data_IF_035466363749
#
_entry.id   IF_035466363749
#
_cell.length_a   1.000
_cell.length_b   1.000
_cell.length_c   1.000
_cell.angle_alpha   90.00
_cell.angle_beta   90.00
_cell.angle_gamma   90.00
#
_symmetry.space_group_name_H-M   'P 1'
#
loop_
_entity.id
_entity.type
_entity.pdbx_description
1 polymer ?
#
# COMPACT_ATOMS: atom_id res chain seq x y z
N UNK A 1 3.00 12.93 5.46
CA UNK A 1 0.84 12.95 5.53
C UNK A 1 0.75 14.42 6.46
N UNK A 2 -0.16 14.80 5.89
CA UNK A 2 -0.57 16.11 6.64
C UNK A 2 -2.22 16.01 6.63
N UNK A 3 -3.22 16.38 7.69
CA UNK A 3 -3.92 16.10 7.89
C UNK A 3 -4.90 17.89 7.90
N UNK A 4 -5.85 17.39 7.53
CA UNK A 4 -6.67 18.79 7.69
C UNK A 4 -6.10 19.82 6.90
N UNK A 5 -5.33 19.88 5.49
CA UNK A 5 -4.64 20.67 4.86
C UNK A 5 -5.31 21.84 4.47
N UNK A 6 -4.77 23.21 4.60
CA UNK A 6 -5.30 24.50 4.23
C UNK A 6 -4.82 25.41 3.32
N UNK A 7 -5.64 25.55 2.36
CA UNK A 7 -5.00 26.18 1.06
C UNK A 7 -5.83 27.19 1.01
N UNK A 8 -5.95 28.31 0.89
CA UNK A 8 -6.63 29.63 1.34
C UNK A 8 -7.68 28.92 2.13
N UNK A 9 -9.15 29.30 1.90
CA UNK A 9 -10.85 29.07 2.45
C UNK A 9 -10.97 27.51 2.40
N UNK A 10 -9.88 26.89 1.95
CA UNK A 10 -10.51 25.28 1.61
C UNK A 10 -9.28 24.40 2.46
N UNK A 11 -9.98 23.12 3.32
CA UNK A 11 -9.38 22.46 4.07
C UNK A 11 -9.55 21.14 3.20
N UNK A 12 -8.55 20.29 3.08
CA UNK A 12 -8.53 18.82 2.76
C UNK A 12 -7.95 17.77 3.98
N UNK A 13 -9.17 17.03 3.68
CA UNK A 13 -8.61 15.63 5.02
C UNK A 13 -7.34 15.48 5.13
N UNK A 14 -6.63 14.63 3.82
CA UNK A 14 -5.33 14.52 3.82
C UNK A 14 -4.39 14.89 2.15
N UNK A 15 -2.98 15.60 2.99
CA UNK A 15 -2.30 15.44 1.75
C UNK A 15 -1.31 14.76 1.94
N UNK A 16 -0.87 14.25 0.82
CA UNK A 16 0.46 13.01 1.13
C UNK A 16 1.69 13.32 0.02
N UNK A 17 2.52 14.34 -0.07
CA UNK A 17 3.07 14.42 -0.86
C UNK A 17 3.85 13.60 -1.57
N UNK A 18 4.51 12.58 -0.46
CA UNK A 18 5.18 11.72 -1.06
C UNK A 18 4.95 10.52 -2.01
N UNK A 19 2.85 10.58 -2.09
CA UNK A 19 1.84 9.54 -3.23
C UNK A 19 1.64 10.76 -3.96
N UNK A 20 2.15 12.10 -4.36
CA UNK A 20 1.38 13.12 -4.84
C UNK A 20 0.07 13.21 -4.84
N UNK A 21 -0.63 12.98 -3.64
CA UNK A 21 -1.92 12.32 -3.80
C UNK A 21 -2.48 13.58 -2.35
N UNK A 22 -3.91 13.66 -3.25
CA UNK A 22 -4.79 14.61 -2.42
C UNK A 22 -6.22 13.84 -2.36
N UNK A 23 -6.65 13.34 -0.80
CA UNK A 23 -7.71 12.47 -0.39
C UNK A 23 -8.59 14.01 0.28
N UNK A 24 -9.33 13.88 -0.52
CA UNK A 24 -10.83 14.60 0.35
C UNK A 24 -12.34 14.16 0.31
N UNK A 25 -12.55 14.14 1.74
CA UNK A 25 -13.87 13.52 2.16
C UNK A 25 -15.37 14.42 1.93
N UNK A 26 -16.09 13.68 1.02
CA UNK A 26 -17.30 14.82 0.25
C UNK A 26 -18.17 14.82 1.44
N UNK A 27 -17.84 14.20 2.79
CA UNK A 27 -19.15 14.11 3.30
C UNK A 27 -18.77 13.77 4.98
N UNK A 28 -17.45 13.85 5.22
CA UNK A 28 -16.72 14.23 6.49
C UNK A 28 -16.86 14.98 7.09
N UNK A 29 -17.51 16.22 6.98
CA UNK A 29 -18.07 17.61 7.32
C UNK A 29 -18.88 18.04 6.97
N UNK A 30 -20.21 17.62 7.47
CA UNK A 30 -21.62 17.82 6.99
C UNK A 30 -21.81 19.27 7.10
N UNK A 31 -20.97 20.01 7.29
CA UNK A 31 -21.17 21.48 7.81
C UNK A 31 -21.01 22.30 6.67
N UNK A 32 -19.76 21.61 5.98
CA UNK A 32 -19.13 22.34 4.45
C UNK A 32 -19.87 22.42 3.39
N UNK A 33 -19.97 22.85 2.25
CA UNK A 33 -20.67 22.71 0.91
C UNK A 33 -19.05 21.28 0.15
N UNK A 34 -19.78 20.67 -0.83
CA UNK A 34 -18.48 19.63 -1.24
C UNK A 34 -18.26 20.58 -2.22
N UNK A 35 -16.95 20.34 -2.78
CA UNK A 35 -15.77 21.38 -3.43
C UNK A 35 -15.91 20.52 -4.89
N UNK A 36 -16.01 20.98 -5.75
CA UNK A 36 -16.52 20.45 -6.84
C UNK A 36 -15.21 20.02 -7.42
N UNK A 37 -14.99 18.74 -7.65
CA UNK A 37 -13.65 18.42 -8.80
C UNK A 37 -12.65 19.20 -9.31
N UNK A 38 -13.46 19.89 -10.42
CA UNK A 38 -12.90 20.95 -11.07
C UNK A 38 -12.04 22.00 -10.09
N UNK A 39 -12.48 22.44 -9.26
CA UNK A 39 -11.94 23.36 -8.42
C UNK A 39 -10.77 22.28 -7.50
N UNK A 40 -10.58 21.40 -7.19
CA UNK A 40 -9.38 20.32 -6.84
C UNK A 40 -8.60 20.68 -7.63
N UNK A 41 -8.90 20.31 -8.77
CA UNK A 41 -7.98 19.83 -9.98
C UNK A 41 -7.46 21.64 -10.05
N UNK A 42 -8.00 22.76 -10.31
CA UNK A 42 -7.29 24.14 -10.04
C UNK A 42 -6.11 24.01 -8.90
N UNK A 43 -6.49 24.05 -7.86
CA UNK A 43 -5.43 23.83 -6.58
C UNK A 43 -4.64 22.87 -6.36
N UNK A 44 -4.65 21.27 -7.04
CA UNK A 44 -3.88 20.94 -7.62
C UNK A 44 -3.83 20.31 -8.80
N UNK A 45 -2.66 20.87 -9.05
CA UNK A 45 -2.82 20.89 -10.84
C UNK A 45 -1.76 19.72 -11.33
N UNK A 46 -1.26 19.34 -10.51
CA UNK A 46 -0.73 17.88 -10.69
C UNK A 46 -0.36 17.15 -9.49
N UNK A 47 -1.21 17.04 -8.89
CA UNK A 47 -1.32 15.95 -7.76
C UNK A 47 -2.63 14.85 -8.46
N UNK A 48 -2.74 13.75 -8.04
CA UNK A 48 -3.87 12.87 -7.92
C UNK A 48 -4.64 12.97 -6.66
N UNK A 49 -6.21 13.34 -7.06
CA UNK A 49 -7.32 13.64 -6.36
C UNK A 49 -8.63 12.80 -6.75
N UNK A 50 -8.44 12.34 -5.34
CA UNK A 50 -9.82 11.33 -4.75
C UNK A 50 -10.65 12.13 -3.89
N UNK A 51 -11.78 11.81 -4.39
CA UNK A 51 -13.34 12.31 -3.49
C UNK A 51 -13.71 10.85 -3.07
N UNK A 52 -13.67 10.86 -1.78
CA UNK A 52 -14.30 9.65 -0.89
C UNK A 52 -15.68 9.93 0.03
N UNK A 53 -15.89 9.44 0.61
CA UNK A 53 -17.17 9.07 1.43
C UNK A 53 -17.02 8.36 2.83
N UNK A 54 -16.89 8.66 3.58
CA UNK A 54 -16.49 8.49 5.13
C UNK A 54 -16.83 7.00 5.18
N UNK A 55 -18.12 6.61 4.47
CA UNK A 55 -18.89 5.50 5.22
C UNK A 55 -18.66 4.06 4.40
N UNK A 56 -18.34 4.26 3.27
CA UNK A 56 -18.50 3.47 1.90
C UNK A 56 -17.35 3.34 1.08
N UNK A 57 -16.60 3.51 1.29
CA UNK A 57 -15.45 3.46 -0.14
C UNK A 57 -14.26 3.39 0.38
N UNK A 58 -13.37 3.12 1.34
CA UNK A 58 -11.64 2.57 1.71
C UNK A 58 -11.48 1.88 0.44
N UNK A 59 -12.23 1.02 -0.44
CA UNK A 59 -11.65 0.75 -1.93
C UNK A 59 -11.60 1.80 -3.19
N UNK A 60 -11.93 2.61 -2.98
CA UNK A 60 -11.65 4.10 -3.97
C UNK A 60 -10.54 4.68 -3.34
N UNK A 61 -10.58 5.12 -2.17
CA UNK A 61 -9.13 4.89 -1.50
C UNK A 61 -7.75 4.16 -1.78
N UNK A 62 -8.21 3.09 -1.26
CA UNK A 62 -6.82 2.05 -1.79
C UNK A 62 -6.40 1.76 -3.35
N UNK A 63 -7.45 1.71 -3.99
CA UNK A 63 -7.80 1.85 -5.94
C UNK A 63 -6.98 3.56 -6.58
N UNK A 64 -7.03 4.78 -5.71
CA UNK A 64 -5.95 5.66 -5.66
C UNK A 64 -4.97 5.80 -5.22
N UNK A 65 -4.11 5.50 -3.73
CA UNK A 65 -3.22 5.46 -3.84
C UNK A 65 -2.34 4.24 -4.92
N UNK A 66 -3.21 3.20 -5.37
CA UNK A 66 -3.07 2.16 -6.50
C UNK A 66 -2.19 2.46 -7.50
N UNK A 67 -3.03 3.81 -8.50
CA UNK A 67 -2.95 4.46 -9.19
C UNK A 67 -1.86 5.91 -9.37
N UNK A 68 -1.53 6.37 -8.11
CA UNK A 68 -0.73 7.16 -7.57
C UNK A 68 0.55 7.33 -8.36
N UNK A 69 1.81 7.57 -9.21
CA UNK A 69 2.67 7.51 -9.72
C UNK A 69 3.83 7.93 -8.53
N UNK A 70 4.53 6.81 -7.70
CA UNK A 70 5.52 6.95 -6.53
C UNK A 70 6.79 8.43 -7.30
N UNK A 71 6.72 9.51 -6.89
CA UNK A 71 8.53 10.42 -7.52
C UNK A 71 9.42 9.94 -7.60
N UNK A 72 10.07 9.40 -8.76
CA UNK A 72 10.95 8.62 -9.37
C UNK A 72 12.55 9.40 -8.73
N UNK A 73 12.47 10.55 -7.94
CA UNK A 73 13.94 11.28 -7.32
C UNK A 73 14.27 10.47 -6.19
N UNK A 74 13.35 9.97 -5.77
CA UNK A 74 13.43 9.09 -4.37
C UNK A 74 14.79 7.97 -4.59
N UNK A 75 15.85 8.22 -5.14
CA UNK A 75 17.02 7.20 -4.49
C UNK A 75 16.65 5.48 -4.91
N UNK A 76 17.89 5.22 -5.60
CA UNK A 76 17.98 3.67 -5.90
C UNK A 76 19.43 3.39 -5.30
N UNK A 77 19.83 3.94 -4.27
CA UNK A 77 20.75 3.28 -3.47
C UNK A 77 20.89 4.05 -2.39
N UNK A 78 20.65 3.10 -1.22
CA UNK A 78 20.31 3.17 -0.04
C UNK A 78 21.07 2.62 1.08
N UNK A 79 21.70 3.39 2.45
CA UNK A 79 21.95 2.58 3.23
C UNK A 79 21.32 1.39 4.32
N UNK A 80 21.21 0.60 4.97
CA UNK A 80 20.15 -0.69 5.05
C UNK A 80 18.68 0.27 5.74
N UNK A 81 17.55 -0.08 5.05
CA UNK A 81 16.40 1.02 5.55
C UNK A 81 15.84 0.44 6.86
N UNK A 82 15.91 1.90 7.39
CA UNK A 82 15.31 1.91 8.96
C UNK A 82 13.90 1.86 9.01
N UNK A 83 12.82 1.08 9.68
CA UNK A 83 11.64 0.42 9.74
C UNK A 83 11.48 1.93 11.22
N UNK A 84 11.36 2.92 11.18
CA UNK A 84 11.12 4.27 11.84
C UNK A 84 9.81 4.49 12.65
N UNK A 85 8.71 3.56 11.82
CA UNK A 85 7.72 4.21 12.58
C UNK A 85 6.36 2.33 12.84
N UNK A 86 6.15 1.91 13.73
CA UNK A 86 5.32 0.72 13.47
C UNK A 86 4.46 0.75 13.68
N UNK A 87 2.97 0.19 13.04
CA UNK A 87 1.54 0.01 13.69
C UNK A 87 0.92 -1.44 12.88
N UNK A 88 0.04 -1.16 13.01
CA UNK A 88 -0.81 -2.36 12.86
C UNK A 88 -2.09 -1.46 11.95
N UNK A 89 -2.78 -2.75 10.92
CA UNK A 89 -3.57 -2.21 10.10
C UNK A 89 -4.82 -3.48 9.75
N UNK A 90 -5.63 -3.04 9.94
CA UNK A 90 -6.71 -4.24 9.33
C UNK A 90 -6.96 -3.91 8.18
N UNK A 91 -6.67 -4.45 7.24
CA UNK A 91 -6.50 -4.70 6.06
C UNK A 91 -7.59 -4.86 4.96
N UNK A 92 -8.51 -6.24 5.63
CA UNK A 92 -9.80 -6.61 5.05
C UNK A 92 -10.31 -7.15 6.64
N UNK A 93 -11.87 -7.18 7.11
CA UNK A 93 -12.38 -7.73 8.01
C UNK A 93 -11.91 -8.62 9.16
N UNK A 94 -11.01 -8.40 9.90
CA UNK A 94 -10.34 -9.44 11.04
C UNK A 94 -9.12 -10.03 10.63
N UNK A 95 -8.59 -9.04 9.86
CA UNK A 95 -7.11 -9.62 9.43
C UNK A 95 -6.51 -7.69 9.48
N UNK A 96 -5.50 -8.30 11.07
CA UNK A 96 -4.88 -7.05 11.12
C UNK A 96 -3.46 -7.40 10.88
N UNK A 97 -2.63 -6.57 9.91
CA UNK A 97 -1.12 -6.82 9.96
C UNK A 97 -0.72 -5.88 10.46
N UNK A 98 1.14 -6.53 10.53
CA UNK A 98 2.12 -5.65 11.36
C UNK A 98 3.15 -4.60 10.07
N UNK A 99 2.84 -3.28 10.14
CA UNK A 99 2.87 -2.64 9.33
C UNK A 99 4.49 -1.30 10.13
N UNK A 100 4.87 -1.08 8.93
CA UNK A 100 5.76 -0.09 8.99
C UNK A 100 6.18 1.00 8.37
N UNK A 101 6.76 2.32 8.64
CA UNK A 101 7.23 3.16 7.75
C UNK A 101 8.83 3.19 7.89
N UNK A 102 9.42 3.22 6.82
CA UNK A 102 10.88 3.29 6.50
C UNK A 102 11.39 4.93 6.36
N UNK A 103 12.74 4.92 6.48
CA UNK A 103 13.33 6.08 6.66
C UNK A 103 12.93 6.88 5.39
N UNK A 104 13.03 6.59 3.94
CA UNK A 104 12.43 7.04 2.53
C UNK A 104 11.37 7.32 2.64
N UNK A 105 10.22 6.56 3.86
CA UNK A 105 8.66 7.26 4.05
C UNK A 105 7.96 6.08 3.11
N UNK A 106 8.87 4.77 2.82
CA UNK A 106 7.97 4.09 1.94
C UNK A 106 7.12 3.21 3.12
N UNK A 107 5.84 2.78 2.91
CA UNK A 107 5.03 2.32 3.47
C UNK A 107 5.24 0.45 3.59
N UNK A 108 5.38 -0.28 4.36
CA UNK A 108 5.86 -1.60 4.14
C UNK A 108 4.74 -2.67 4.78
N UNK A 109 4.91 -3.77 4.74
CA UNK A 109 3.97 -4.90 5.47
C UNK A 109 5.32 -5.82 6.00
N UNK A 110 5.08 -6.27 6.92
CA UNK A 110 6.54 -7.21 7.62
C UNK A 110 6.05 -8.26 6.70
N UNK A 111 7.43 -9.37 7.31
CA UNK A 111 6.73 -10.72 6.15
C UNK A 111 5.43 -11.57 6.36
N UNK A 112 5.19 -11.31 7.81
CA UNK A 112 3.94 -12.40 8.44
C UNK A 112 2.78 -11.47 7.91
N UNK A 113 2.29 -10.12 8.07
CA UNK A 113 1.23 -9.07 7.89
C UNK A 113 1.34 -9.35 6.19
N UNK A 114 2.47 -9.88 5.27
CA UNK A 114 2.23 -10.16 4.04
C UNK A 114 1.61 -11.38 3.52
N UNK A 115 2.48 -12.63 4.42
CA UNK A 115 2.05 -14.26 4.30
C UNK A 115 0.21 -14.11 4.75
N UNK A 116 0.42 -13.39 5.90
CA UNK A 116 -1.28 -13.79 6.39
C UNK A 116 -2.63 -12.76 5.27
N UNK A 117 -2.12 -11.50 4.89
CA UNK A 117 -2.52 -11.07 3.80
C UNK A 117 -2.91 -11.65 2.44
N UNK A 118 -2.35 -12.65 2.48
CA UNK A 118 -1.94 -13.16 0.85
C UNK A 118 -2.80 -14.56 1.22
N UNK A 119 -2.78 -15.42 2.25
CA UNK A 119 -3.25 -16.88 2.55
C UNK A 119 -1.87 -17.80 2.55
N UNK A 120 -0.91 -16.99 2.59
CA UNK A 120 0.05 -17.97 2.36
C UNK A 120 1.06 -18.37 3.64
N UNK A 121 1.64 -19.52 3.90
CA UNK A 121 2.60 -19.89 4.43
C UNK A 121 3.98 -18.62 4.19
N UNK A 122 4.18 -18.61 5.18
CA UNK A 122 5.78 -17.70 5.34
C UNK A 122 6.69 -18.46 4.35
N UNK A 123 6.84 -19.83 4.39
CA UNK A 123 8.11 -20.09 3.40
C UNK A 123 7.60 -20.60 1.55
N UNK A 124 6.60 -20.24 1.44
CA UNK A 124 5.67 -20.27 0.48
C UNK A 124 5.90 -18.37 -0.10
N UNK A 125 5.46 -17.37 0.83
CA UNK A 125 5.91 -16.13 0.27
C UNK A 125 7.47 -15.72 0.18
N UNK A 126 8.06 -16.70 0.78
CA UNK A 126 9.69 -16.36 0.88
C UNK A 126 9.95 -16.67 -0.50
N UNK A 127 9.66 -18.41 -0.89
CA UNK A 127 9.46 -18.93 -2.50
C UNK A 127 8.53 -18.30 -3.24
N UNK A 128 8.17 -17.06 -3.38
CA UNK A 128 7.31 -16.54 -4.49
C UNK A 128 8.53 -15.23 -5.01
N UNK A 129 9.11 -14.57 -3.82
CA UNK A 129 10.22 -13.40 -3.72
C UNK A 129 11.32 -13.96 -4.03
N UNK A 130 11.76 -15.38 -4.00
CA UNK A 130 13.02 -15.84 -4.02
C UNK A 130 13.14 -16.65 -5.51
N UNK A 131 12.79 -17.25 -5.68
CA UNK A 131 12.38 -18.67 -7.19
C UNK A 131 11.48 -17.87 -8.47
N UNK A 132 11.16 -16.96 -8.38
CA UNK A 132 10.01 -16.55 -8.81
C UNK A 132 8.67 -16.57 -8.85
N UNK A 133 8.10 -16.19 -9.78
CA UNK A 133 6.61 -16.06 -9.64
C UNK A 133 5.68 -17.30 -10.66
N UNK A 134 5.18 -17.84 -9.20
CA UNK A 134 4.20 -18.92 -10.58
C UNK A 134 3.94 -18.31 -12.14
N UNK A 135 4.45 -19.86 -13.02
CA UNK A 135 4.11 -19.08 -14.12
C UNK A 135 2.65 -18.86 -14.83
N UNK A 136 1.95 -19.09 -14.12
CA UNK A 136 0.58 -18.85 -14.15
C UNK A 136 -0.13 -17.56 -13.85
N UNK A 137 0.60 -16.88 -13.12
CA UNK A 137 0.45 -15.77 -12.44
C UNK A 137 0.99 -14.83 -13.40
N UNK A 138 2.26 -15.10 -13.87
CA UNK A 138 3.04 -13.95 -15.06
C UNK A 138 2.20 -13.09 -15.71
N UNK A 139 1.40 -13.72 -16.14
CA UNK A 139 0.47 -13.34 -17.33
C UNK A 139 -0.39 -12.50 -16.58
N UNK A 140 -0.73 -12.23 -15.54
CA UNK A 140 -1.71 -10.93 -15.13
C UNK A 140 -0.54 -9.74 -14.31
N UNK A 141 0.64 -10.09 -13.92
CA UNK A 141 1.64 -9.13 -13.58
C UNK A 141 2.46 -8.36 -14.55
N UNK A 142 3.22 -7.72 -15.14
CA UNK A 142 3.87 -6.87 -15.11
C UNK A 142 4.68 -7.60 -15.65
N UNK A 143 5.53 -7.61 -17.35
CA UNK A 143 6.79 -8.21 -17.79
C UNK A 143 7.93 -8.34 -16.59
N UNK A 144 7.96 -6.90 -15.84
CA UNK A 144 9.25 -7.01 -15.15
C UNK A 144 8.68 -6.89 -13.41
N UNK A 145 7.63 -7.25 -13.44
CA UNK A 145 7.38 -7.10 -11.92
C UNK A 145 7.68 -8.19 -10.78
N UNK A 146 8.73 -7.82 -9.63
CA UNK A 146 9.47 -8.64 -9.11
C UNK A 146 9.32 -8.11 -7.95
N UNK A 147 9.29 -9.11 -6.67
CA UNK A 147 8.65 -8.94 -5.30
C UNK A 147 9.62 -9.14 -4.66
N UNK A 148 10.27 -7.65 -4.41
CA UNK A 148 11.30 -7.30 -3.79
C UNK A 148 11.71 -7.57 -2.35
N UNK A 149 12.20 -8.46 -1.81
CA UNK A 149 12.06 -8.65 -0.09
C UNK A 149 13.27 -8.21 -0.11
N UNK A 150 13.33 -6.97 1.28
CA UNK A 150 14.07 -5.98 1.62
C UNK A 150 14.16 -5.91 3.06
N UNK A 151 15.60 -5.98 4.04
CA UNK A 151 16.01 -6.17 5.37
C UNK A 151 15.71 -4.93 5.58
N UNK A 152 14.81 -4.63 6.83
CA UNK A 152 15.14 -3.43 7.42
C UNK A 152 15.24 -3.34 8.97
N UNK A 153 16.20 -2.44 9.66
CA UNK A 153 16.56 -2.41 10.69
C UNK A 153 15.64 -2.00 11.35
N UNK A 154 14.54 -2.14 12.55
CA UNK A 154 13.60 -1.72 13.37
C UNK A 154 14.15 -0.49 14.40
N UNK A 155 14.07 0.79 14.10
CA UNK A 155 13.83 1.74 14.89
C UNK A 155 12.67 1.95 15.90
N UNK A 156 11.60 1.80 15.36
CA UNK A 156 10.54 2.22 15.80
C UNK A 156 10.72 2.00 17.47
N UNK A 157 10.32 2.67 18.48
CA UNK A 157 10.34 2.31 19.94
C UNK A 157 9.16 1.87 20.28
N UNK A 158 8.27 1.95 19.66
CA UNK A 158 6.85 1.12 19.78
C UNK A 158 6.65 -0.21 19.63
N UNK A 159 7.75 -0.72 18.54
CA UNK A 159 7.27 -2.17 17.93
C UNK A 159 8.68 -3.28 18.74
N UNK A 160 7.39 -4.65 18.95
CA UNK A 160 8.03 -5.54 19.84
C UNK A 160 9.49 -5.65 18.91
N UNK A 161 9.78 -5.68 17.52
CA UNK A 161 10.83 -5.97 16.69
C UNK A 161 12.06 -5.01 17.23
N UNK A 162 12.16 -4.17 17.64
CA UNK A 162 12.59 -2.95 18.17
C UNK A 162 14.41 -3.81 17.90
N UNK A 163 15.30 -2.66 17.38
CA UNK A 163 16.12 -3.46 17.34
C UNK A 163 16.78 -4.71 16.83
N UNK A 164 16.19 -5.40 16.04
CA UNK A 164 16.18 -6.11 15.06
C UNK A 164 15.85 -6.41 13.64
N UNK A 165 16.35 -6.65 12.60
CA UNK A 165 16.52 -6.96 11.50
C UNK A 165 15.36 -7.53 11.11
N UNK A 166 14.27 -7.39 10.34
CA UNK A 166 12.73 -7.81 9.67
C UNK A 166 12.78 -7.62 8.22
N UNK A 167 12.33 -8.85 7.43
CA UNK A 167 11.86 -9.05 6.32
C UNK A 167 10.83 -8.12 6.04
N UNK A 168 10.55 -7.28 5.32
CA UNK A 168 9.59 -6.41 4.77
C UNK A 168 9.39 -6.41 3.54
N UNK A 169 7.88 -6.21 2.96
CA UNK A 169 7.61 -6.73 1.73
C UNK A 169 6.42 -4.68 1.38
N UNK A 170 7.03 -4.05 0.26
CA UNK A 170 6.36 -3.19 -0.22
C UNK A 170 4.33 -3.50 -0.28
N UNK A 171 4.10 -2.84 0.36
CA UNK A 171 2.74 -2.79 0.25
C UNK A 171 2.13 -2.80 -1.06
N UNK A 172 2.18 -2.14 -1.83
CA UNK A 172 1.99 -2.47 -3.36
C UNK A 172 2.45 -3.30 -4.07
N UNK A 173 3.79 -4.16 -3.92
CA UNK A 173 3.67 -5.27 -4.75
C UNK A 173 2.97 -6.48 -4.19
N UNK A 174 2.58 -6.31 -3.05
CA UNK A 174 1.80 -7.24 -2.44
C UNK A 174 0.36 -7.05 -3.03
N UNK A 175 -0.12 -5.90 -2.96
CA UNK A 175 -1.42 -5.72 -3.25
C UNK A 175 -1.83 -6.24 -4.86
N UNK A 176 -0.37 -6.24 -5.23
CA UNK A 176 -0.28 -6.29 -7.09
C UNK A 176 -0.34 -7.95 -7.13
N UNK A 177 0.44 -8.78 -6.17
CA UNK A 177 0.02 -10.29 -6.20
C UNK A 177 -1.25 -10.44 -5.73
N UNK A 178 -1.48 -9.45 -4.57
CA UNK A 178 -3.31 -10.28 -4.34
C UNK A 178 -4.47 -9.84 -6.10
N UNK A 179 -4.35 -8.86 -5.88
CA UNK A 179 -4.71 -9.12 -7.66
C UNK A 179 -4.76 -10.03 -8.90
N UNK A 180 -3.33 -9.85 -8.60
CA UNK A 180 -3.09 -11.46 -9.98
C UNK A 180 -3.42 -12.87 -9.61
N UNK A 181 -3.58 -13.02 -8.26
CA UNK A 181 -4.05 -14.45 -7.70
C UNK A 181 -5.88 -14.67 -7.59
N UNK A 182 -6.74 -12.97 -7.75
CA UNK A 182 -8.10 -13.08 -7.70
C UNK A 182 -8.06 -13.20 -8.85
N UNK A 183 -7.66 -12.34 -10.43
CA UNK A 183 -7.72 -12.63 -11.50
C UNK A 183 -7.28 -14.18 -11.93
N UNK A 184 -6.47 -14.87 -11.79
CA UNK A 184 -5.97 -15.94 -12.06
C UNK A 184 -7.35 -16.84 -11.50
N UNK A 185 -7.62 -17.21 -10.01
CA UNK A 185 -8.71 -17.73 -9.38
C UNK A 185 -9.86 -18.12 -10.41
N UNK A 186 -10.01 -16.58 -10.74
CA UNK A 186 -11.68 -16.03 -11.40
C UNK A 186 -11.39 -16.89 -12.96
N UNK A 187 -10.42 -17.19 -13.53
CA UNK A 187 -10.32 -17.61 -14.90
C UNK A 187 -9.96 -19.25 -14.75
N UNK A 188 -9.85 -19.81 -13.88
CA UNK A 188 -9.48 -21.50 -13.20
C UNK A 188 -7.66 -21.28 -13.68
N UNK A 189 -6.97 -20.53 -13.53
CA UNK A 189 -5.55 -20.44 -14.10
C UNK A 189 -4.60 -21.33 -12.97
N UNK A 190 -4.85 -21.28 -11.76
CA UNK A 190 -4.86 -21.47 -10.48
C UNK A 190 -4.72 -22.93 -10.50
N UNK A 191 -3.32 -23.71 -9.70
CA UNK A 191 -3.35 -25.43 -9.87
C UNK A 191 -4.38 -25.31 -8.47
N UNK A 192 -4.58 -26.53 -8.13
CA UNK A 192 -5.50 -26.91 -6.97
C UNK A 192 -4.61 -26.29 -5.73
N UNK A 193 -3.16 -26.69 -5.98
CA UNK A 193 -2.08 -26.21 -4.80
C UNK A 193 -1.65 -24.84 -4.53
N UNK A 194 -2.53 -23.95 -5.56
CA UNK A 194 -2.28 -22.17 -5.43
C UNK A 194 -3.90 -21.83 -5.35
N UNK A 195 -5.18 -23.01 -5.11
CA UNK A 195 -6.63 -22.31 -5.32
C UNK A 195 -6.42 -21.61 -3.51
N UNK A 196 -5.53 -21.82 -2.43
CA UNK A 196 -5.71 -21.38 -1.21
C UNK A 196 -5.24 -19.96 -1.22
N UNK A 197 -5.19 -19.20 -2.01
CA UNK A 197 -4.52 -17.64 -2.36
C UNK A 197 -5.39 -17.13 -2.62
N UNK A 198 -6.58 -16.28 -2.25
CA UNK A 198 -7.61 -16.29 -2.23
C UNK A 198 -8.59 -15.36 -1.18
#
# INVERSE_FOLDING_TARGET
>A
MHTNYKIGDIIIDYYVPEFNLVLYCTDCNGQRPAIPYTKLQQLFPTQHIVQFQQHNDITQVFNAILKTQVNPELSTVIPEPQAIYYGTAEIVPGLICDCYVLDDGRAVLSERGAADLLGLDHKALQNVATNSLPNELKSFLDKDFSVVTNLANVTAENSPHKGQKIRVYNALDIIKLMRAYAVALTRNALKETQTHIG
#
